data_IF_214481909869
#
_entry.id   IF_214481909869
#
_cell.length_a   1.000
_cell.length_b   1.000
_cell.length_c   1.000
_cell.angle_alpha   90.00
_cell.angle_beta   90.00
_cell.angle_gamma   90.00
#
_symmetry.space_group_name_H-M   'P 1'
#
loop_
_entity.id
_entity.type
_entity.pdbx_description
1 polymer ?
#
# COMPACT_ATOMS: atom_id res chain seq x y z
N UNK A 1 10.07 -39.30 0.00
CA UNK A 1 8.71 -39.23 -0.53
C UNK A 1 8.63 -38.29 -1.28
N UNK A 2 7.59 -38.32 -2.35
CA UNK A 2 7.56 -36.29 -2.60
C UNK A 2 6.42 -36.25 -1.86
N UNK A 3 6.42 -34.90 -1.18
CA UNK A 3 5.00 -34.02 -1.48
C UNK A 3 4.63 -33.16 -2.47
N UNK A 4 3.31 -32.89 -2.53
CA UNK A 4 2.62 -32.20 -3.78
C UNK A 4 2.00 -30.95 -2.65
N UNK A 5 2.80 -30.00 -3.79
CA UNK A 5 2.36 -28.35 -3.20
C UNK A 5 1.59 -27.91 -4.32
N UNK A 6 0.58 -27.28 -3.80
CA UNK A 6 -0.42 -26.50 -5.14
C UNK A 6 0.25 -24.87 -5.13
N UNK A 7 0.18 -24.82 -6.31
CA UNK A 7 0.12 -23.11 -6.80
C UNK A 7 -0.71 -22.70 -7.70
N UNK A 8 -1.88 -21.65 -7.18
CA UNK A 8 -2.82 -21.96 -7.90
C UNK A 8 -3.89 -22.88 -8.17
N UNK A 9 -3.72 -23.83 -10.03
CA UNK A 9 -4.52 -24.79 -10.41
C UNK A 9 -3.55 -26.11 -10.69
N UNK A 10 -2.22 -25.68 -10.39
CA UNK A 10 -1.00 -27.01 -10.58
C UNK A 10 -1.02 -27.44 -9.30
N UNK A 11 -0.11 -28.49 -9.32
CA UNK A 11 0.32 -29.46 -8.27
C UNK A 11 1.59 -29.38 -8.74
N UNK A 12 2.48 -29.70 -8.03
CA UNK A 12 4.10 -29.56 -7.85
C UNK A 12 4.39 -30.93 -6.95
N UNK A 13 5.47 -32.10 -7.52
CA UNK A 13 6.02 -32.96 -6.77
C UNK A 13 7.23 -32.09 -6.07
N UNK A 14 7.39 -31.77 -4.74
CA UNK A 14 8.60 -31.55 -4.12
C UNK A 14 9.17 -32.71 -3.08
N UNK A 15 10.64 -32.88 -3.35
CA UNK A 15 11.40 -33.71 -2.55
C UNK A 15 10.89 -33.47 -1.16
N UNK A 16 11.73 -34.34 -0.40
CA UNK A 16 11.70 -34.90 0.79
C UNK A 16 12.51 -35.09 1.33
N UNK A 17 13.60 -34.53 2.53
CA UNK A 17 14.95 -34.87 3.22
C UNK A 17 15.70 -35.95 3.18
N UNK A 18 16.43 -36.25 2.38
CA UNK A 18 16.84 -37.97 1.84
C UNK A 18 16.28 -38.28 0.89
N UNK A 19 15.71 -37.77 -0.23
CA UNK A 19 15.05 -38.15 -1.55
C UNK A 19 16.41 -38.16 -2.05
N UNK A 20 16.54 -38.75 -3.21
CA UNK A 20 17.88 -38.99 -4.63
C UNK A 20 17.80 -37.74 -5.03
N UNK A 21 19.03 -37.48 -5.82
CA UNK A 21 19.51 -36.75 -6.56
C UNK A 21 18.74 -36.14 -7.79
N UNK A 22 18.11 -35.22 -8.31
CA UNK A 22 17.56 -35.35 -9.69
C UNK A 22 16.16 -34.36 -9.94
N UNK A 23 15.95 -33.67 -8.44
CA UNK A 23 14.49 -32.87 -8.62
C UNK A 23 14.69 -31.54 -8.84
N UNK A 24 16.08 -30.72 -9.63
CA UNK A 24 16.18 -29.93 -9.83
C UNK A 24 15.10 -28.68 -11.00
N UNK A 25 14.76 -29.76 -11.85
CA UNK A 25 13.50 -28.96 -12.46
C UNK A 25 12.28 -29.00 -12.15
N UNK A 26 11.61 -30.02 -10.92
CA UNK A 26 10.25 -29.75 -10.22
C UNK A 26 10.58 -28.80 -9.26
N UNK A 27 11.41 -28.59 -8.56
CA UNK A 27 11.83 -27.74 -7.56
C UNK A 27 11.84 -26.21 -8.14
N UNK A 28 12.32 -26.22 -9.38
CA UNK A 28 12.22 -24.60 -10.20
C UNK A 28 11.77 -24.37 -10.51
N UNK A 29 10.53 -25.44 -11.31
CA UNK A 29 9.26 -25.35 -11.78
C UNK A 29 8.17 -24.68 -10.72
N UNK A 30 8.21 -25.23 -9.62
CA UNK A 30 7.63 -24.91 -8.37
C UNK A 30 8.22 -23.20 -7.83
N UNK A 31 9.35 -22.81 -7.81
CA UNK A 31 9.52 -21.45 -7.78
C UNK A 31 9.06 -20.27 -8.02
N UNK A 32 9.64 -20.75 -9.43
CA UNK A 32 8.75 -20.19 -10.88
C UNK A 32 7.38 -19.58 -10.74
N UNK A 33 6.44 -20.35 -10.68
CA UNK A 33 5.19 -20.71 -10.39
C UNK A 33 4.70 -19.78 -9.09
N UNK A 34 5.32 -20.09 -7.98
CA UNK A 34 5.56 -19.43 -6.71
C UNK A 34 5.62 -17.79 -6.89
N UNK A 35 6.66 -17.62 -7.94
CA UNK A 35 6.97 -16.36 -8.26
C UNK A 35 6.51 -15.72 -8.81
N UNK A 36 5.06 -16.24 -9.64
CA UNK A 36 4.64 -15.75 -10.70
C UNK A 36 3.61 -15.49 -9.67
N UNK A 37 3.18 -15.89 -8.95
CA UNK A 37 1.81 -15.81 -8.19
C UNK A 37 2.02 -14.64 -7.45
N UNK A 38 3.27 -14.95 -7.11
CA UNK A 38 3.08 -13.50 -6.03
C UNK A 38 3.40 -12.24 -6.57
N UNK A 39 4.10 -12.16 -8.17
CA UNK A 39 4.43 -11.40 -9.03
C UNK A 39 2.72 -10.36 -9.05
N UNK A 40 1.99 -11.59 -9.31
CA UNK A 40 0.03 -11.07 -9.27
C UNK A 40 -0.28 -10.84 -8.27
N UNK A 41 -0.05 -10.67 -6.99
CA UNK A 41 -0.56 -10.40 -5.68
C UNK A 41 0.21 -9.25 -5.21
N UNK A 42 1.59 -8.31 -6.07
CA UNK A 42 1.73 -7.57 -5.16
C UNK A 42 2.29 -6.78 -6.68
N UNK A 43 1.91 -6.28 -7.67
CA UNK A 43 2.19 -5.84 -9.00
C UNK A 43 3.46 -4.22 -8.42
N UNK A 44 3.99 -4.19 -9.02
CA UNK A 44 5.52 -3.12 -9.37
C UNK A 44 5.23 -2.37 -8.18
N UNK A 45 4.14 -1.75 -8.51
CA UNK A 45 3.72 0.33 -8.07
C UNK A 45 3.07 -0.29 -6.73
N UNK A 46 2.73 -1.92 -6.18
CA UNK A 46 2.20 -2.36 -4.71
C UNK A 46 2.73 -1.51 -3.45
N UNK A 47 2.56 -0.64 -2.99
CA UNK A 47 2.54 -0.15 -1.41
C UNK A 47 2.49 -1.45 -0.01
N UNK A 48 3.48 -1.93 0.11
CA UNK A 48 3.19 -2.66 1.32
C UNK A 48 2.62 -1.50 2.39
N UNK A 49 2.24 -2.52 3.53
CA UNK A 49 2.01 -1.39 4.74
C UNK A 49 2.91 -0.72 5.58
N UNK A 50 2.69 0.48 5.75
CA UNK A 50 4.07 1.49 6.12
C UNK A 50 3.23 2.66 6.91
N UNK A 51 3.92 3.50 7.39
CA UNK A 51 3.60 4.39 8.30
C UNK A 51 4.15 5.78 8.03
N UNK A 52 3.39 7.12 7.75
CA UNK A 52 4.30 8.10 7.87
C UNK A 52 3.41 9.61 8.81
N UNK A 53 4.48 10.21 9.31
CA UNK A 53 4.53 11.29 10.41
C UNK A 53 3.45 12.47 9.29
N UNK A 54 2.11 12.56 10.17
CA UNK A 54 1.26 13.78 9.93
C UNK A 54 1.65 15.16 11.28
N UNK A 55 2.25 15.80 10.75
CA UNK A 55 2.96 16.78 11.24
C UNK A 55 1.29 17.95 11.75
N UNK A 56 1.05 18.63 12.58
CA UNK A 56 0.01 19.60 13.24
C UNK A 56 -0.12 20.75 12.57
N UNK A 57 -1.06 21.15 12.16
CA UNK A 57 -1.16 22.53 11.78
C UNK A 57 -0.52 22.85 10.66
N UNK A 58 -0.58 21.62 9.49
CA UNK A 58 0.38 21.72 7.96
C UNK A 58 -0.96 22.82 6.95
N UNK A 59 -0.73 23.68 7.10
CA UNK A 59 -1.22 24.60 6.11
C UNK A 59 -0.79 24.35 4.17
N UNK A 60 0.57 24.54 4.03
CA UNK A 60 0.67 23.81 2.80
C UNK A 60 0.51 22.53 2.72
N UNK A 61 0.28 21.90 2.24
CA UNK A 61 0.39 20.77 0.99
C UNK A 61 1.87 19.79 1.14
N UNK A 62 2.05 19.23 1.99
CA UNK A 62 3.02 18.32 2.54
C UNK A 62 2.69 16.76 1.92
N UNK A 63 4.42 16.69 1.58
CA UNK A 63 4.11 14.50 0.66
C UNK A 63 3.73 14.27 1.81
N UNK A 64 3.02 12.67 1.68
CA UNK A 64 3.17 11.69 2.99
C UNK A 64 4.19 10.73 1.78
N UNK A 65 5.23 11.14 2.75
CA UNK A 65 6.29 10.33 2.38
C UNK A 65 5.88 8.81 2.73
N UNK A 66 6.51 8.19 1.03
CA UNK A 66 6.38 6.85 0.98
C UNK A 66 4.73 6.24 0.40
N UNK A 67 4.15 7.60 -0.29
CA UNK A 67 3.26 7.29 -0.77
C UNK A 67 2.76 8.39 -1.92
N UNK A 68 3.50 7.34 -2.80
CA UNK A 68 3.44 8.18 -4.20
C UNK A 68 3.69 6.94 -5.27
N UNK A 69 3.22 7.35 -7.06
CA UNK A 69 3.01 6.27 -7.64
C UNK A 69 3.75 7.12 -8.87
N UNK A 70 4.12 6.34 -9.37
CA UNK A 70 5.14 6.40 -10.90
C UNK A 70 3.79 6.95 -12.16
N UNK A 71 3.97 7.97 -12.31
CA UNK A 71 2.46 8.37 -13.79
C UNK A 71 3.51 7.84 -15.06
N UNK A 72 4.67 8.51 -15.07
CA UNK A 72 5.22 8.36 -16.10
C UNK A 72 5.54 7.34 -16.97
N UNK A 73 4.95 6.95 -18.56
CA UNK A 73 5.24 6.16 -18.95
C UNK A 73 4.11 5.25 -19.24
N UNK A 74 2.58 5.65 -18.25
CA UNK A 74 1.63 4.65 -18.08
C UNK A 74 1.71 3.61 -17.44
N UNK A 75 2.75 3.90 -15.69
CA UNK A 75 3.30 2.96 -15.02
C UNK A 75 1.75 2.68 -14.13
N UNK A 76 0.80 3.55 -13.88
CA UNK A 76 -0.43 3.45 -12.85
C UNK A 76 -1.46 3.55 -13.87
N UNK A 77 -2.59 3.14 -13.78
CA UNK A 77 -3.81 3.64 -13.66
C UNK A 77 -5.33 3.75 -12.99
N UNK A 78 -4.73 3.16 -12.44
CA UNK A 78 -5.43 3.04 -10.71
C UNK A 78 -4.75 2.61 -9.34
N UNK A 79 -5.21 3.62 -8.52
CA UNK A 79 -4.43 3.44 -7.03
C UNK A 79 -5.58 2.90 -5.82
N UNK A 80 -5.67 1.73 -5.00
CA UNK A 80 -6.72 1.97 -4.00
C UNK A 80 -5.89 1.97 -2.73
N UNK A 81 -5.91 3.04 -2.26
CA UNK A 81 -5.17 3.34 -0.78
C UNK A 81 -5.99 3.18 0.68
N UNK A 82 -5.86 2.32 1.47
CA UNK A 82 -6.35 2.03 2.38
C UNK A 82 -5.55 2.58 3.62
N UNK A 83 -6.20 2.63 4.25
CA UNK A 83 -5.10 3.99 5.56
C UNK A 83 -6.40 3.94 6.78
N UNK A 84 -5.16 4.44 7.39
CA UNK A 84 -5.76 5.01 9.12
C UNK A 84 -4.81 5.91 9.65
N UNK A 85 -5.39 7.30 9.58
CA UNK A 85 -4.77 8.53 10.46
C UNK A 85 -4.91 8.22 11.96
N UNK A 86 -4.06 8.45 12.72
CA UNK A 86 -4.30 8.42 13.99
C UNK A 86 -3.24 9.74 14.76
N UNK A 87 -3.84 10.94 15.30
CA UNK A 87 -3.24 11.64 16.09
C UNK A 87 -3.80 11.68 17.80
N UNK A 88 -2.62 11.73 18.25
CA UNK A 88 -2.75 11.74 19.88
C UNK A 88 -2.49 13.26 20.36
N UNK A 89 -3.52 13.46 21.77
CA UNK A 89 -2.85 14.57 22.81
C UNK A 89 -2.70 14.06 23.86
N UNK A 90 -1.56 15.80 23.94
CA UNK A 90 -1.63 15.50 25.67
C UNK A 90 -1.79 14.95 26.83
N UNK A 91 -3.20 15.03 27.32
CA UNK A 91 -3.89 14.69 27.99
C UNK A 91 -4.90 13.80 27.73
N UNK A 92 -4.29 12.81 28.77
CA UNK A 92 -5.55 11.78 29.38
C UNK A 92 -5.73 10.66 27.88
N UNK A 93 -4.61 10.11 27.41
CA UNK A 93 -4.92 9.34 26.08
C UNK A 93 -5.96 8.63 25.01
N UNK A 94 -6.66 10.55 24.91
CA UNK A 94 -7.33 10.95 23.63
C UNK A 94 -6.43 10.76 22.42
N UNK A 95 -7.14 10.08 21.45
CA UNK A 95 -6.76 10.18 20.19
C UNK A 95 -8.29 10.36 19.61
N UNK A 96 -8.13 11.06 18.28
CA UNK A 96 -8.82 10.98 16.75
C UNK A 96 -8.23 10.10 16.29
N UNK A 97 -8.93 9.15 15.32
CA UNK A 97 -8.80 8.59 14.43
C UNK A 97 -9.29 8.43 13.62
N UNK A 98 -9.00 8.58 12.17
CA UNK A 98 -9.99 8.15 10.74
C UNK A 98 -9.63 6.79 9.88
N UNK A 99 -10.29 6.05 9.67
CA UNK A 99 -9.98 4.83 8.76
C UNK A 99 -10.98 4.99 7.57
N UNK A 100 -10.21 4.91 6.44
CA UNK A 100 -11.19 4.77 5.36
C UNK A 100 -9.82 4.22 3.68
N UNK A 101 -10.79 4.25 2.60
CA UNK A 101 -10.11 3.88 1.33
C UNK A 101 -10.23 5.21 0.29
N UNK A 102 -9.03 5.44 -0.25
CA UNK A 102 -8.85 6.31 -1.59
C UNK A 102 -8.49 5.60 -2.49
N UNK A 103 -9.77 5.95 -3.75
CA UNK A 103 -9.23 5.37 -4.69
C UNK A 103 -9.07 6.18 -5.74
N UNK A 104 -8.03 5.95 -6.57
CA UNK A 104 -7.66 7.26 -7.60
C UNK A 104 -7.14 6.32 -9.04
N UNK A 105 -7.49 7.49 -9.72
CA UNK A 105 -7.64 7.07 -11.24
C UNK A 105 -6.84 8.32 -11.83
N UNK A 106 -5.62 7.08 -12.70
CA UNK A 106 -5.00 8.26 -14.04
C UNK A 106 -5.58 8.40 -15.13
N UNK A 107 -5.89 10.12 -15.65
CA UNK A 107 -6.91 10.31 -16.55
C UNK A 107 -5.36 10.04 -17.51
N UNK A 108 -4.08 10.33 -17.62
CA UNK A 108 -3.35 10.68 -18.56
C UNK A 108 -2.72 11.59 -18.16
N UNK A 109 -3.33 13.17 -17.69
CA UNK A 109 -2.69 13.82 -17.07
C UNK A 109 -2.94 14.23 -15.98
N UNK A 110 -3.91 13.77 -15.05
CA UNK A 110 -4.08 13.95 -13.99
C UNK A 110 -4.56 13.02 -12.63
N UNK A 111 -4.32 12.76 -11.85
CA UNK A 111 -5.00 11.79 -11.00
C UNK A 111 -6.44 12.38 -10.02
N UNK A 112 -7.20 11.46 -10.60
CA UNK A 112 -8.50 12.04 -9.61
C UNK A 112 -9.05 11.39 -9.00
N UNK A 113 -8.92 11.40 -7.67
CA UNK A 113 -9.40 10.83 -6.60
C UNK A 113 -10.80 10.89 -5.80
N UNK A 114 -11.56 9.93 -5.11
CA UNK A 114 -12.26 9.73 -4.63
C UNK A 114 -12.01 9.65 -2.85
N UNK A 115 -12.60 9.99 -1.98
CA UNK A 115 -12.21 9.34 -0.47
C UNK A 115 -13.39 9.09 0.15
N UNK A 116 -13.34 7.89 0.85
CA UNK A 116 -14.50 7.41 1.76
C UNK A 116 -14.00 6.65 3.20
N UNK A 117 -14.61 7.23 4.01
CA UNK A 117 -13.85 7.10 5.43
C UNK A 117 -14.84 6.96 6.56
N UNK A 118 -14.51 7.09 7.88
CA UNK A 118 -15.10 6.90 8.89
C UNK A 118 -14.20 7.78 9.93
N UNK A 119 -14.78 8.63 10.66
CA UNK A 119 -13.75 9.40 11.79
C UNK A 119 -13.31 10.62 11.32
N UNK A 120 -12.63 11.91 11.63
CA UNK A 120 -12.72 13.33 11.42
C UNK A 120 -11.33 13.47 12.39
N UNK A 121 -10.32 13.28 11.50
CA UNK A 121 -8.97 13.68 12.03
C UNK A 121 -8.41 15.19 11.68
N UNK A 122 -9.29 15.82 11.04
CA UNK A 122 -9.05 17.33 10.46
C UNK A 122 -7.99 17.11 9.28
N UNK A 123 -7.85 16.08 8.70
CA UNK A 123 -6.34 15.86 7.76
C UNK A 123 -7.20 15.78 6.38
N UNK A 124 -6.67 16.61 5.70
CA UNK A 124 -7.11 16.25 4.34
C UNK A 124 -5.86 15.50 3.59
N UNK A 125 -6.16 14.94 2.69
CA UNK A 125 -5.88 14.45 1.44
C UNK A 125 -5.44 14.55 0.22
N UNK A 126 -4.78 14.65 -0.95
CA UNK A 126 -4.49 15.43 -2.23
C UNK A 126 -3.52 14.38 -2.80
N UNK A 127 -3.95 14.27 -4.38
CA UNK A 127 -2.57 13.92 -4.77
C UNK A 127 -2.15 15.08 -5.85
N UNK A 128 -1.06 15.05 -6.49
CA UNK A 128 -0.86 15.95 -7.52
C UNK A 128 -0.77 15.06 -8.95
N UNK A 129 -0.69 15.34 -9.81
CA UNK A 129 -0.79 14.91 -10.94
C UNK A 129 0.24 14.07 -11.25
N UNK A 130 1.23 14.55 -10.52
CA UNK A 130 2.89 12.99 -10.85
C UNK A 130 2.52 12.05 -9.81
N UNK A 131 1.37 11.92 -9.49
CA UNK A 131 1.47 10.85 -8.21
C UNK A 131 1.11 10.81 -6.66
N UNK A 132 2.21 12.10 -6.67
CA UNK A 132 2.33 12.36 -5.32
C UNK A 132 1.08 12.31 -4.32
N UNK A 133 1.08 11.91 -3.52
CA UNK A 133 -0.04 12.43 -2.15
C UNK A 133 0.65 13.03 -1.13
N UNK A 134 -0.52 14.34 -1.25
CA UNK A 134 0.28 15.10 -0.04
C UNK A 134 -0.96 15.51 1.10
N UNK A 135 -0.84 16.00 2.37
CA UNK A 135 -1.56 16.42 3.29
C UNK A 135 -1.55 17.99 3.66
N UNK A 136 -2.91 18.56 3.89
CA UNK A 136 -2.86 19.58 4.98
C UNK A 136 -3.36 18.68 6.57
N UNK A 137 -3.68 19.93 7.42
CA UNK A 137 -3.91 19.44 8.55
C UNK A 137 -4.29 20.81 9.68
N UNK A 138 -5.01 20.47 10.14
CA UNK A 138 -5.58 21.41 10.82
C UNK A 138 -4.55 21.47 12.53
N UNK A 139 -5.09 23.12 12.98
CA UNK A 139 -4.36 23.07 13.77
C UNK A 139 -4.79 22.61 15.35
N UNK A 140 -4.77 21.25 15.74
CA UNK A 140 -5.17 20.57 16.85
C UNK A 140 -4.99 21.23 18.48
N UNK A 141 -5.06 21.72 19.16
CA UNK A 141 -4.71 22.05 20.24
C UNK A 141 -4.30 20.52 21.67
N UNK A 142 -3.01 20.71 22.01
CA UNK A 142 -2.50 20.00 22.53
C UNK A 142 -2.07 18.28 22.24
N UNK A 143 -2.13 18.78 20.55
CA UNK A 143 -1.82 17.42 19.68
C UNK A 143 -0.26 17.45 19.73
N UNK A 144 0.14 16.10 20.15
CA UNK A 144 1.48 15.98 20.48
C UNK A 144 2.46 15.06 19.20
N UNK A 145 1.10 13.91 18.43
CA UNK A 145 1.54 12.93 17.75
C UNK A 145 0.82 12.55 16.76
N UNK A 146 1.14 12.77 15.16
CA UNK A 146 0.10 12.62 14.39
C UNK A 146 1.01 10.90 12.87
N UNK A 147 0.08 10.12 13.00
CA UNK A 147 0.39 9.14 11.88
C UNK A 147 -0.41 8.78 10.82
N UNK A 148 0.51 8.94 9.94
CA UNK A 148 -1.15 7.93 8.77
C UNK A 148 -0.07 6.10 8.44
N UNK A 149 -1.00 5.56 8.51
CA UNK A 149 -0.65 4.02 8.41
C UNK A 149 -1.82 3.77 7.30
N UNK A 150 -0.62 3.22 6.14
CA UNK A 150 -1.20 2.77 5.11
C UNK A 150 -1.01 1.74 4.15
N UNK A 151 -2.07 0.82 3.25
CA UNK A 151 -1.41 0.78 2.28
C UNK A 151 -1.48 0.62 0.81
N UNK A 152 -1.20 0.34 -0.27
CA UNK A 152 -1.99 0.32 -1.28
C UNK A 152 -1.75 -1.00 -2.54
N UNK A 153 -2.79 -1.02 -3.17
CA UNK A 153 -2.28 -1.71 -4.73
C UNK A 153 -2.67 -1.02 -6.19
N UNK A 154 -2.25 -1.18 -6.44
CA UNK A 154 -2.42 -0.95 -8.53
C UNK A 154 -2.62 -1.46 -9.01
N UNK A 155 -3.53 -1.21 -10.37
CA UNK A 155 -3.43 -1.29 -11.35
C UNK A 155 -2.86 -0.67 -12.35
N UNK A 156 -1.61 -1.36 -13.12
CA UNK A 156 -0.68 -0.87 -13.79
C UNK A 156 -0.89 -1.59 -15.26
N UNK A 157 -0.54 -0.82 -16.14
CA UNK A 157 -0.44 -0.60 -17.81
C UNK A 157 0.26 -1.93 -18.41
#
# INVERSE_FOLDING_TARGET
MSKELQVGTSVFNYPENGDNAGWGEDATAWAEAVSDLLNTLQGPNTIPETTAVIVNNTTVATDIFGLAFNVSGGGVLQVTVEYVINRVYDSGASSTTESGVILGQYTGSDFVISQDGIGDTEVVVSVTSAGQFQYTSSNLTNQTSGTIKFKATTIDQ
#
